data_IF_471444818103
#
_entry.id   IF_471444818103
#
_cell.length_a   1.000
_cell.length_b   1.000
_cell.length_c   1.000
_cell.angle_alpha   90.00
_cell.angle_beta   90.00
_cell.angle_gamma   90.00
#
_symmetry.space_group_name_H-M   'P 1'
#
loop_
_entity.id
_entity.type
_entity.pdbx_description
1 polymer ?
#
# COMPACT_ATOMS: atom_id res chain seq x y z
N UNK A 1 17.68 -17.47 6.14
CA UNK A 1 16.65 -16.92 7.16
C UNK A 1 15.73 -17.52 6.36
N UNK A 2 14.67 -17.91 7.38
CA UNK A 2 13.32 -18.85 6.98
C UNK A 2 12.61 -18.19 6.37
N UNK A 3 11.34 -18.91 5.48
CA UNK A 3 11.05 -17.89 4.65
C UNK A 3 9.51 -18.04 5.05
N UNK A 4 9.52 -17.91 6.48
CA UNK A 4 7.89 -17.81 6.77
C UNK A 4 6.74 -16.98 6.13
N UNK A 5 6.06 -17.15 6.35
CA UNK A 5 4.65 -16.67 5.85
C UNK A 5 4.24 -15.43 7.27
N UNK A 6 4.08 -14.02 6.62
CA UNK A 6 3.53 -13.50 8.13
C UNK A 6 2.23 -14.06 9.24
N UNK A 7 1.47 -14.87 8.69
CA UNK A 7 0.72 -15.20 9.39
C UNK A 7 1.50 -16.44 10.42
N UNK A 8 2.28 -17.28 10.01
CA UNK A 8 3.12 -18.09 10.09
C UNK A 8 3.82 -17.06 12.00
N UNK A 9 4.51 -16.17 11.04
CA UNK A 9 5.25 -15.33 12.63
C UNK A 9 4.56 -15.10 13.52
N UNK A 10 3.14 -14.35 12.88
CA UNK A 10 2.16 -13.67 14.23
C UNK A 10 1.33 -15.15 15.20
N UNK A 11 1.38 -16.54 14.82
CA UNK A 11 1.43 -17.50 15.13
C UNK A 11 2.40 -18.01 16.06
N UNK A 12 3.11 -18.04 16.16
CA UNK A 12 4.49 -18.17 16.62
C UNK A 12 5.01 -17.37 17.80
N UNK A 13 4.79 -16.20 17.63
CA UNK A 13 4.32 -14.77 18.78
C UNK A 13 3.29 -15.57 19.74
N UNK A 14 2.36 -15.52 19.17
CA UNK A 14 0.87 -16.26 20.22
C UNK A 14 1.33 -17.64 20.97
N UNK A 15 2.08 -18.49 20.33
CA UNK A 15 2.34 -19.63 20.47
C UNK A 15 3.77 -19.36 21.97
N UNK A 16 4.51 -18.58 21.67
CA UNK A 16 5.81 -18.25 22.93
C UNK A 16 5.03 -17.67 23.51
N UNK A 17 3.92 -16.22 23.89
CA UNK A 17 3.46 -16.08 24.68
C UNK A 17 2.63 -16.88 25.78
N UNK A 18 1.43 -17.65 25.19
CA UNK A 18 1.24 -18.31 25.75
C UNK A 18 2.04 -19.65 26.07
N UNK A 19 3.19 -20.19 25.49
CA UNK A 19 4.10 -21.16 26.34
C UNK A 19 4.80 -20.55 27.37
N UNK A 20 5.18 -18.88 27.73
CA UNK A 20 5.64 -18.47 28.35
C UNK A 20 4.83 -18.25 29.94
N UNK A 21 3.30 -18.14 29.79
CA UNK A 21 2.48 -17.88 30.53
C UNK A 21 2.02 -19.05 30.85
N UNK A 22 2.00 -20.45 30.49
CA UNK A 22 1.70 -21.77 30.66
C UNK A 22 3.15 -22.52 31.92
N UNK A 23 4.17 -21.52 31.64
CA UNK A 23 5.59 -22.28 32.22
C UNK A 23 6.48 -21.62 33.01
N UNK A 24 5.71 -19.88 33.49
CA UNK A 24 6.59 -18.97 33.99
C UNK A 24 7.10 -19.55 35.19
N UNK A 25 6.77 -20.69 36.27
CA UNK A 25 7.65 -20.82 37.35
C UNK A 25 8.86 -21.67 36.89
N UNK A 26 8.64 -22.49 35.54
CA UNK A 26 9.93 -22.92 35.20
C UNK A 26 11.06 -22.03 34.42
N UNK A 27 10.63 -20.96 34.37
CA UNK A 27 11.06 -19.95 33.38
C UNK A 27 11.30 -18.71 34.77
N UNK A 28 11.49 -18.67 35.77
CA UNK A 28 12.13 -17.74 36.97
C UNK A 28 13.25 -17.60 36.67
N UNK A 29 13.90 -18.77 37.11
CA UNK A 29 15.46 -18.67 36.94
C UNK A 29 16.08 -18.09 35.66
N UNK A 30 15.47 -17.58 34.81
CA UNK A 30 16.48 -17.15 33.44
C UNK A 30 16.10 -15.38 33.37
N UNK A 31 15.12 -15.16 34.35
CA UNK A 31 14.33 -13.91 34.24
C UNK A 31 13.08 -13.61 32.99
N UNK A 32 12.71 -14.74 32.50
CA UNK A 32 11.52 -14.46 31.81
C UNK A 32 9.91 -14.44 32.50
N UNK A 33 9.01 -13.30 32.43
CA UNK A 33 8.37 -12.62 33.04
C UNK A 33 6.91 -12.98 32.47
N UNK A 34 5.96 -12.73 33.28
CA UNK A 34 4.61 -12.01 32.74
C UNK A 34 4.14 -11.29 31.52
N UNK A 35 5.38 -10.14 32.04
CA UNK A 35 5.25 -8.84 31.33
C UNK A 35 5.60 -9.31 29.82
N UNK A 36 6.76 -10.05 29.99
CA UNK A 36 7.35 -10.39 28.56
C UNK A 36 6.25 -11.08 27.40
N UNK A 37 5.60 -12.08 27.95
CA UNK A 37 4.38 -12.64 27.69
C UNK A 37 3.48 -11.44 27.11
N UNK A 38 3.23 -10.69 27.81
CA UNK A 38 2.00 -9.62 27.68
C UNK A 38 2.60 -8.95 26.34
N UNK A 39 3.75 -8.32 26.77
CA UNK A 39 4.23 -7.94 25.55
C UNK A 39 4.13 -8.40 23.74
N UNK A 40 4.81 -9.84 24.65
CA UNK A 40 4.70 -10.47 23.08
C UNK A 40 3.27 -10.65 21.98
N UNK A 41 2.08 -11.32 23.34
CA UNK A 41 0.99 -11.13 22.89
C UNK A 41 0.25 -9.53 22.12
N UNK A 42 1.05 -8.71 22.66
CA UNK A 42 0.61 -7.03 22.63
C UNK A 42 1.15 -6.77 21.00
N UNK A 43 2.56 -7.44 20.79
CA UNK A 43 3.05 -6.77 19.59
C UNK A 43 2.16 -7.81 18.46
N UNK A 44 2.05 -9.32 18.91
CA UNK A 44 0.90 -10.02 18.00
C UNK A 44 0.14 -9.46 17.46
N UNK A 45 -0.60 -9.24 18.29
CA UNK A 45 -1.82 -8.34 17.74
C UNK A 45 -1.83 -6.98 17.12
N UNK A 46 -1.22 -5.88 17.43
CA UNK A 46 -0.42 -4.73 16.22
C UNK A 46 -0.06 -5.24 15.14
N UNK A 47 0.53 -5.85 14.73
CA UNK A 47 0.78 -7.05 13.67
C UNK A 47 -0.27 -7.32 12.93
N UNK A 48 -1.41 -7.53 13.17
CA UNK A 48 -2.31 -8.35 12.79
C UNK A 48 -3.44 -6.99 12.23
N UNK A 49 -3.24 -5.56 12.90
CA UNK A 49 -4.01 -4.58 12.90
C UNK A 49 -3.05 -3.82 11.32
N UNK A 50 -1.58 -3.63 11.89
CA UNK A 50 -0.72 -3.23 10.86
C UNK A 50 -1.06 -4.17 9.06
N UNK A 51 -1.26 -5.01 9.68
CA UNK A 51 -1.61 -6.30 8.09
C UNK A 51 -2.68 -5.65 7.78
N UNK A 52 -3.54 -5.58 8.39
CA UNK A 52 -5.06 -5.04 7.85
C UNK A 52 -4.95 -3.77 7.86
N UNK A 53 -4.67 -2.99 8.12
CA UNK A 53 -4.46 -1.25 7.68
C UNK A 53 -3.05 -1.28 6.22
N UNK A 54 -2.24 -2.28 6.01
CA UNK A 54 -1.91 -2.12 5.15
C UNK A 54 -2.62 -2.85 3.81
N UNK A 55 -3.47 -3.75 3.61
CA UNK A 55 -4.62 -4.66 3.28
C UNK A 55 -5.44 -3.42 2.55
N UNK A 56 -6.05 -2.88 3.41
CA UNK A 56 -7.05 -2.02 3.14
C UNK A 56 -6.20 -0.91 1.85
N UNK A 57 -5.15 -0.07 2.73
CA UNK A 57 -4.35 0.86 2.02
C UNK A 57 -4.07 0.54 0.49
N UNK A 58 -3.57 -0.78 0.37
CA UNK A 58 -3.21 -1.50 -1.11
C UNK A 58 -4.87 -1.38 -1.75
N UNK A 59 -5.53 -1.78 -1.36
CA UNK A 59 -7.06 -1.39 -1.86
C UNK A 59 -7.59 -0.35 -2.40
N UNK A 60 -7.43 0.81 -1.40
CA UNK A 60 -7.57 2.25 -2.09
C UNK A 60 -6.71 2.55 -2.94
N UNK A 61 -5.37 2.51 -2.18
CA UNK A 61 -4.38 2.51 -4.11
C UNK A 61 -4.94 2.17 -5.21
N UNK A 62 -5.35 0.94 -5.40
CA UNK A 62 -5.44 -0.09 -6.66
C UNK A 62 -6.88 1.33 -7.25
N UNK A 63 -7.73 1.36 -6.61
CA UNK A 63 -9.19 1.76 -6.77
C UNK A 63 -8.59 3.41 -7.43
N UNK A 64 -7.65 4.19 -6.49
CA UNK A 64 -7.42 5.41 -6.69
C UNK A 64 -6.51 5.36 -8.38
N UNK A 65 -5.62 4.56 -8.25
CA UNK A 65 -4.86 4.21 -9.48
C UNK A 65 -6.05 4.23 -10.73
N UNK A 66 -7.07 3.32 -10.54
CA UNK A 66 -8.11 3.14 -11.67
C UNK A 66 -8.79 4.37 -12.52
N UNK A 67 -8.96 5.35 -11.39
CA UNK A 67 -9.68 6.44 -11.52
C UNK A 67 -9.26 7.16 -11.95
N UNK A 68 -7.86 7.55 -11.64
CA UNK A 68 -6.85 8.08 -12.30
C UNK A 68 -6.72 7.95 -13.67
N UNK A 69 -6.24 6.82 -14.07
CA UNK A 69 -6.22 5.81 -15.37
C UNK A 69 -7.55 6.32 -16.58
N UNK A 70 -9.07 5.99 -15.69
CA UNK A 70 -9.78 6.18 -16.64
C UNK A 70 -9.65 8.21 -16.65
N UNK A 71 -9.53 8.62 -15.97
CA UNK A 71 -9.44 10.34 -16.02
C UNK A 71 -8.29 10.80 -16.91
N UNK A 72 -7.49 10.24 -16.99
CA UNK A 72 -6.08 10.30 -18.03
C UNK A 72 -6.59 9.89 -19.60
N UNK A 73 -7.52 8.72 -19.31
CA UNK A 73 -7.63 8.59 -20.91
C UNK A 73 -8.88 9.10 -21.59
N UNK A 74 -9.70 9.81 -20.53
CA UNK A 74 -10.81 10.87 -21.20
C UNK A 74 -9.72 12.07 -21.43
N UNK A 75 -8.81 12.69 -20.47
CA UNK A 75 -8.48 13.94 -20.70
C UNK A 75 -7.71 13.83 -22.53
N UNK A 76 -6.99 12.76 -22.30
CA UNK A 76 -6.11 12.34 -23.36
C UNK A 76 -6.92 12.69 -24.54
N UNK A 77 -8.16 12.13 -24.44
CA UNK A 77 -9.07 11.89 -25.87
C UNK A 77 -9.45 13.28 -26.28
N UNK A 78 -9.66 13.92 -24.90
CA UNK A 78 -10.37 15.39 -25.04
C UNK A 78 -9.60 16.26 -26.21
N UNK A 79 -8.18 16.12 -25.24
CA UNK A 79 -7.26 17.23 -26.07
C UNK A 79 -6.93 16.71 -27.15
N UNK A 80 -6.65 15.01 -27.80
CA UNK A 80 -6.28 15.04 -29.33
C UNK A 80 -7.83 15.76 -29.98
N UNK A 81 -9.11 15.33 -29.72
CA UNK A 81 -10.11 16.12 -30.48
C UNK A 81 -10.41 17.52 -30.52
N UNK A 82 -9.72 18.50 -29.61
CA UNK A 82 -9.38 19.68 -29.60
C UNK A 82 -8.26 19.88 -30.59
N UNK A 83 -7.22 19.72 -30.01
CA UNK A 83 -5.92 20.01 -31.07
C UNK A 83 -6.51 19.85 -32.65
N UNK A 84 -7.32 18.79 -32.54
CA UNK A 84 -7.50 18.72 -34.47
C UNK A 84 -8.30 20.09 -34.84
N UNK A 85 -9.14 19.91 -33.93
CA UNK A 85 -10.14 21.75 -34.32
C UNK A 85 -9.19 23.01 -34.41
N UNK A 86 -8.17 22.83 -33.66
CA UNK A 86 -7.76 24.04 -33.54
C UNK A 86 -6.49 23.59 -34.86
N UNK A 87 -6.32 22.69 -35.28
CA UNK A 87 -5.24 22.82 -36.31
C UNK A 87 -6.29 22.68 -38.41
N UNK A 88 -7.56 22.98 -37.61
CA UNK A 88 -8.64 22.98 -39.12
C UNK A 88 -8.74 24.61 -38.48
N UNK A 89 -9.21 25.44 -37.87
CA UNK A 89 -9.08 26.80 -37.73
C UNK A 89 -8.35 27.72 -37.25
N UNK A 90 -7.24 27.60 -37.44
CA UNK A 90 -5.83 28.13 -36.68
C UNK A 90 -4.54 28.21 -37.83
N UNK A 91 -4.21 29.19 -38.35
CA UNK A 91 -3.10 28.95 -39.29
C UNK A 91 -1.74 28.20 -38.51
N UNK A 92 -0.97 27.29 -39.13
CA UNK A 92 -0.12 26.32 -38.45
C UNK A 92 1.13 27.55 -38.04
N UNK A 93 1.27 28.56 -38.22
CA UNK A 93 2.30 29.49 -37.37
C UNK A 93 1.81 30.08 -35.82
N UNK A 94 0.43 29.90 -35.45
CA UNK A 94 0.03 30.23 -34.40
C UNK A 94 -0.19 29.10 -33.19
N UNK A 95 0.18 27.85 -33.42
CA UNK A 95 -0.56 26.54 -33.22
C UNK A 95 0.65 26.73 -32.11
N UNK A 96 1.98 26.96 -31.59
CA UNK A 96 2.66 27.43 -30.73
C UNK A 96 2.30 27.57 -29.34
N UNK A 97 0.66 28.63 -29.60
CA UNK A 97 0.22 29.09 -28.49
C UNK A 97 -0.86 28.30 -28.08
N UNK A 98 -1.06 27.14 -28.35
CA UNK A 98 -1.73 26.17 -28.27
C UNK A 98 -1.30 24.96 -27.34
N UNK A 99 0.09 25.07 -27.54
CA UNK A 99 1.14 24.11 -27.34
C UNK A 99 1.28 23.05 -28.05
N UNK A 100 0.84 22.90 -29.24
CA UNK A 100 1.08 22.16 -30.56
C UNK A 100 2.29 22.31 -31.39
N UNK A 101 2.83 22.02 -30.90
CA UNK A 101 4.49 22.28 -32.09
C UNK A 101 4.25 21.71 -33.39
N UNK A 102 4.59 22.75 -34.44
CA UNK A 102 4.47 22.09 -35.89
C UNK A 102 5.74 21.30 -35.63
N UNK A 103 5.00 19.63 -36.47
CA UNK A 103 6.17 18.70 -37.03
C UNK A 103 7.34 19.62 -37.85
N UNK A 104 8.45 19.60 -38.25
CA UNK A 104 9.40 20.41 -39.07
C UNK A 104 9.19 19.21 -40.20
#
# INVERSE_FOLDING_TARGET
MSNQSFSQSVSEFRTIASGINTRLTALSGVGVTADDAAAMAVLADELDTLNAQQEELKAQLKAKTNELNAKMKVARAKRSDLVKRVKIAIPQEEWVAFGVLAKR
#
